data_IF_999691370672
#
_entry.id   IF_999691370672
#
_cell.length_a   1.000
_cell.length_b   1.000
_cell.length_c   1.000
_cell.angle_alpha   90.00
_cell.angle_beta   90.00
_cell.angle_gamma   90.00
#
_symmetry.space_group_name_H-M   'P 1'
#
loop_
_entity.id
_entity.type
_entity.pdbx_description
1 polymer ?
#
# COMPACT_ATOMS: atom_id res chain seq x y z
N UNK A 1 9.21 28.33 -36.62
CA UNK A 1 9.48 28.49 -35.50
C UNK A 1 9.05 27.93 -34.22
N UNK A 2 9.76 26.68 -33.62
CA UNK A 2 9.71 26.10 -32.79
C UNK A 2 10.02 26.55 -31.42
N UNK A 3 8.97 26.67 -30.71
CA UNK A 3 8.60 26.88 -29.01
C UNK A 3 9.54 25.45 -28.27
N UNK A 4 10.51 25.21 -27.71
CA UNK A 4 11.10 24.05 -27.38
C UNK A 4 10.56 25.36 -25.70
N UNK A 5 9.38 23.81 -25.23
CA UNK A 5 9.30 23.38 -24.19
C UNK A 5 10.13 23.19 -23.17
N UNK A 6 10.55 24.18 -21.49
CA UNK A 6 11.69 23.78 -21.14
C UNK A 6 10.20 23.04 -20.46
N UNK A 7 11.17 21.80 -19.90
CA UNK A 7 10.78 20.83 -18.93
C UNK A 7 11.36 21.16 -17.49
N UNK A 8 10.00 21.39 -16.70
CA UNK A 8 10.50 21.94 -15.32
C UNK A 8 11.59 20.93 -14.62
N UNK A 9 12.45 21.36 -14.27
CA UNK A 9 13.76 20.87 -13.59
C UNK A 9 13.10 20.71 -12.17
N UNK A 10 12.74 19.40 -11.94
CA UNK A 10 12.02 19.10 -10.42
C UNK A 10 13.21 18.76 -9.39
N UNK A 11 13.24 19.57 -7.91
CA UNK A 11 14.38 19.39 -7.10
C UNK A 11 13.69 18.20 -6.27
N UNK A 12 14.44 17.15 -6.45
CA UNK A 12 14.03 15.98 -5.63
C UNK A 12 14.99 15.86 -4.81
N UNK A 13 14.55 15.44 -3.38
CA UNK A 13 15.63 15.43 -2.27
C UNK A 13 15.23 14.09 -1.67
N UNK A 14 16.03 12.97 -1.74
CA UNK A 14 16.10 11.87 -1.30
C UNK A 14 17.10 11.73 0.00
N UNK A 15 16.48 11.94 0.92
CA UNK A 15 17.59 11.23 2.26
C UNK A 15 17.55 10.26 2.75
N UNK A 16 18.65 9.61 2.35
CA UNK A 16 18.21 7.95 2.32
C UNK A 16 19.52 7.58 3.56
N UNK A 17 19.57 7.47 4.77
CA UNK A 17 20.09 7.23 5.57
C UNK A 17 20.60 5.85 6.14
N UNK A 18 21.59 4.93 5.76
CA UNK A 18 21.29 3.27 5.31
C UNK A 18 21.59 3.05 7.16
N UNK A 19 20.35 2.35 7.62
CA UNK A 19 20.88 1.59 9.04
C UNK A 19 21.70 0.88 8.92
N UNK A 20 23.21 1.07 8.91
CA UNK A 20 24.35 -0.18 9.41
C UNK A 20 23.66 -1.20 11.04
N UNK A 21 23.81 -2.15 10.26
CA UNK A 21 23.26 -3.78 11.12
C UNK A 21 23.76 -3.68 12.48
N UNK A 22 22.86 -3.07 13.47
CA UNK A 22 22.27 -3.34 14.48
C UNK A 22 21.95 -5.07 15.07
N UNK A 23 22.21 -5.94 14.66
CA UNK A 23 22.09 -7.01 15.46
C UNK A 23 23.52 -7.55 15.73
N UNK A 24 23.99 -7.32 17.06
CA UNK A 24 24.81 -8.33 17.67
C UNK A 24 25.50 -7.95 18.93
N UNK A 25 25.35 -8.56 20.09
CA UNK A 25 25.65 -9.64 20.67
C UNK A 25 25.96 -8.51 22.44
N UNK A 26 25.78 -9.02 23.32
CA UNK A 26 25.50 -8.46 24.50
C UNK A 26 27.16 -8.71 25.08
N UNK A 27 27.45 -7.39 25.64
CA UNK A 27 28.23 -7.02 27.37
C UNK A 27 28.21 -5.48 27.52
N UNK A 28 28.25 -5.65 28.41
CA UNK A 28 28.48 -4.14 29.42
C UNK A 28 29.56 -3.33 29.50
N UNK A 29 29.02 -2.07 29.07
CA UNK A 29 30.21 -1.16 29.49
C UNK A 29 29.42 0.61 29.40
N UNK A 30 29.44 1.07 30.14
CA UNK A 30 28.92 2.73 30.12
C UNK A 30 29.85 3.37 29.83
N UNK A 31 29.81 4.27 28.40
CA UNK A 31 30.42 5.04 28.04
C UNK A 31 29.47 5.67 26.92
N UNK A 32 29.04 6.96 26.77
CA UNK A 32 28.29 7.67 26.09
C UNK A 32 29.04 7.28 24.61
N UNK A 33 28.34 7.14 23.33
CA UNK A 33 29.40 7.33 21.92
C UNK A 33 29.08 8.23 21.34
N UNK A 34 30.36 8.57 20.58
CA UNK A 34 30.79 9.34 19.76
C UNK A 34 29.76 9.50 18.52
N UNK A 35 28.37 8.21 18.10
CA UNK A 35 27.48 8.45 17.66
C UNK A 35 26.49 9.28 17.30
N UNK A 36 25.84 9.73 18.81
CA UNK A 36 25.28 11.04 19.44
C UNK A 36 25.64 12.50 18.51
N UNK A 37 26.52 12.51 18.57
CA UNK A 37 27.04 13.98 18.09
C UNK A 37 27.20 13.99 16.62
N UNK A 38 27.39 12.98 16.05
CA UNK A 38 27.54 12.83 14.19
C UNK A 38 25.90 12.85 13.88
N UNK A 39 24.63 12.30 14.51
CA UNK A 39 23.71 12.30 14.35
C UNK A 39 23.10 13.61 14.50
N UNK A 40 23.55 14.19 15.68
CA UNK A 40 23.20 15.98 16.46
C UNK A 40 23.21 16.56 14.66
N UNK A 41 24.47 16.42 14.38
CA UNK A 41 25.15 17.20 13.23
C UNK A 41 24.76 16.94 11.96
N UNK A 42 24.17 15.67 11.64
CA UNK A 42 23.71 15.75 10.61
C UNK A 42 22.28 16.14 10.10
N UNK A 43 21.29 15.79 11.12
CA UNK A 43 19.93 16.61 11.69
C UNK A 43 19.88 17.79 11.16
N UNK A 44 21.22 18.99 11.76
CA UNK A 44 21.10 19.80 11.17
C UNK A 44 21.75 20.47 10.58
N UNK A 45 22.47 19.43 9.28
CA UNK A 45 22.85 19.81 8.20
C UNK A 45 21.47 19.33 6.96
N UNK A 46 20.65 18.17 7.40
CA UNK A 46 19.32 18.11 7.20
C UNK A 46 18.37 19.16 7.45
N UNK A 47 17.74 19.97 8.39
CA UNK A 47 17.64 21.68 8.57
C UNK A 47 17.89 22.49 7.67
N UNK A 48 19.32 22.85 7.70
CA UNK A 48 20.11 23.71 7.01
C UNK A 48 19.48 23.77 5.29
N UNK A 49 19.71 22.81 4.91
CA UNK A 49 19.81 22.39 3.30
C UNK A 49 18.25 22.41 3.04
N UNK A 50 17.13 21.56 3.65
CA UNK A 50 15.97 21.99 3.83
C UNK A 50 15.36 23.46 3.54
N UNK A 51 15.91 24.45 4.62
CA UNK A 51 16.01 25.85 4.98
C UNK A 51 16.03 26.27 3.23
N UNK A 52 17.48 25.84 2.95
CA UNK A 52 17.92 26.78 1.11
C UNK A 52 17.09 26.05 0.09
N UNK A 53 16.24 25.43 0.10
CA UNK A 53 15.23 24.61 -1.15
C UNK A 53 14.18 25.62 -1.59
N UNK A 54 14.07 26.68 -2.16
CA UNK A 54 12.96 27.74 -2.36
C UNK A 54 12.25 26.98 -3.06
N UNK A 55 12.11 26.42 -3.87
CA UNK A 55 10.61 25.01 -4.84
C UNK A 55 10.40 24.12 -4.49
N UNK A 56 11.12 23.67 -2.92
CA UNK A 56 10.92 22.10 -3.33
C UNK A 56 9.35 21.90 -3.28
N UNK A 57 9.05 20.74 -3.97
CA UNK A 57 8.05 19.89 -4.14
C UNK A 57 7.65 18.72 -3.89
N UNK A 58 8.72 18.17 -3.79
CA UNK A 58 8.76 16.57 -3.25
C UNK A 58 9.80 16.32 -1.87
N UNK A 59 9.79 16.03 -1.07
CA UNK A 59 10.53 15.60 0.44
C UNK A 59 10.38 14.40 0.85
N UNK A 60 11.13 13.52 1.03
CA UNK A 60 11.19 12.00 1.50
C UNK A 60 12.48 12.17 2.31
N UNK A 61 11.44 11.64 3.86
CA UNK A 61 12.82 11.16 5.28
C UNK A 61 12.29 9.91 5.64
N UNK A 62 13.15 9.00 5.10
CA UNK A 62 13.35 7.42 5.40
C UNK A 62 14.27 7.24 6.96
N UNK A 63 14.00 6.21 7.73
CA UNK A 63 14.76 6.25 8.45
C UNK A 63 15.19 6.60 9.83
N UNK A 64 14.78 7.85 9.91
CA UNK A 64 14.77 8.82 10.58
C UNK A 64 15.16 8.30 11.75
N UNK A 65 13.96 7.47 12.71
CA UNK A 65 13.71 6.99 13.53
C UNK A 65 14.15 7.69 15.24
N UNK A 66 13.45 9.46 14.89
CA UNK A 66 13.48 10.70 15.88
C UNK A 66 13.18 9.58 17.38
N UNK A 67 13.59 10.69 18.28
CA UNK A 67 12.65 10.89 19.28
C UNK A 67 11.43 12.14 19.22
N UNK A 68 10.27 12.21 20.48
CA UNK A 68 9.23 13.27 20.10
C UNK A 68 9.63 14.59 19.84
N UNK A 69 11.07 14.67 20.88
CA UNK A 69 11.67 16.38 20.56
C UNK A 69 11.92 16.72 19.52
N UNK A 70 12.87 16.02 18.96
CA UNK A 70 13.34 15.78 17.78
C UNK A 70 12.45 16.19 16.65
N UNK A 71 11.65 14.88 16.52
CA UNK A 71 10.47 15.17 15.90
C UNK A 71 9.42 16.41 15.57
N UNK A 72 9.46 16.93 16.45
CA UNK A 72 8.17 18.24 17.10
C UNK A 72 9.11 19.44 16.59
N UNK A 73 10.74 19.18 16.09
CA UNK A 73 11.34 20.83 15.49
C UNK A 73 11.88 20.42 14.03
N UNK A 74 11.78 19.10 13.69
CA UNK A 74 12.45 18.98 12.46
C UNK A 74 12.24 19.40 11.38
N UNK A 75 10.40 19.70 11.38
CA UNK A 75 9.71 20.37 9.95
C UNK A 75 9.81 22.35 10.21
N UNK A 76 9.12 22.71 11.45
CA UNK A 76 9.46 24.14 11.37
C UNK A 76 10.26 24.79 10.28
N UNK A 77 11.45 24.46 9.90
CA UNK A 77 11.92 25.55 8.72
C UNK A 77 11.34 25.55 7.63
N UNK A 78 10.76 24.27 7.41
CA UNK A 78 10.10 23.87 6.16
C UNK A 78 8.43 24.51 6.49
N UNK A 79 7.59 24.22 7.77
CA UNK A 79 6.59 24.80 7.29
C UNK A 79 6.45 26.42 7.07
N UNK A 80 7.44 27.54 7.63
CA UNK A 80 7.50 28.39 8.09
C UNK A 80 7.79 29.21 6.57
N UNK A 81 8.81 28.41 5.24
CA UNK A 81 8.99 29.11 4.03
C UNK A 81 8.28 28.22 2.75
N UNK A 82 8.07 26.49 2.90
CA UNK A 82 8.04 25.89 1.85
C UNK A 82 6.36 25.21 2.13
N UNK A 83 5.59 25.82 3.40
CA UNK A 83 4.24 25.48 3.27
C UNK A 83 3.64 25.31 1.88
N UNK A 84 3.39 26.02 0.99
CA UNK A 84 2.72 26.32 -0.25
C UNK A 84 3.37 25.70 -1.42
N UNK A 85 4.73 25.44 -1.29
CA UNK A 85 5.18 24.84 -2.65
C UNK A 85 5.02 23.39 -2.78
N UNK A 86 5.58 22.71 -1.45
CA UNK A 86 5.38 21.31 -1.68
C UNK A 86 4.05 20.22 -1.91
N UNK A 87 4.21 19.11 -2.62
CA UNK A 87 3.26 18.73 -3.08
C UNK A 87 3.41 17.21 -2.79
N UNK A 88 4.85 16.71 -1.82
CA UNK A 88 4.59 15.44 -2.02
C UNK A 88 5.39 15.03 -0.96
N UNK A 89 4.78 14.38 -0.04
CA UNK A 89 5.46 14.25 1.15
C UNK A 89 5.85 12.91 2.02
N UNK A 90 6.78 12.45 2.31
CA UNK A 90 7.35 11.36 2.66
C UNK A 90 7.75 11.05 3.60
N UNK A 91 7.38 9.96 4.77
CA UNK A 91 8.48 10.40 6.40
C UNK A 91 8.07 9.07 6.92
N UNK A 92 8.56 7.58 6.39
CA UNK A 92 8.60 6.73 6.62
C UNK A 92 9.32 6.17 7.80
N UNK A 93 9.05 5.26 8.52
CA UNK A 93 9.83 5.52 10.02
C UNK A 93 10.28 6.72 10.33
N UNK A 94 9.52 7.76 10.51
CA UNK A 94 10.28 8.75 11.11
C UNK A 94 10.39 9.11 12.20
N UNK A 95 9.49 8.40 13.17
CA UNK A 95 9.34 8.99 15.04
C UNK A 95 9.80 6.85 15.68
N UNK A 96 10.38 6.61 16.70
CA UNK A 96 10.35 5.69 16.80
C UNK A 96 9.37 5.09 17.64
N UNK A 97 8.36 5.56 18.38
CA UNK A 97 7.15 5.63 18.82
C UNK A 97 6.14 6.40 18.50
N UNK A 98 4.73 6.65 19.05
CA UNK A 98 3.45 7.30 18.64
C UNK A 98 3.56 8.79 19.28
N UNK A 99 3.75 9.55 18.06
CA UNK A 99 3.83 11.07 18.01
C UNK A 99 3.32 11.50 16.47
N UNK A 100 1.81 11.98 16.92
CA UNK A 100 1.20 13.14 16.36
C UNK A 100 2.20 14.18 15.12
N UNK A 101 2.37 14.32 13.97
CA UNK A 101 2.69 15.31 13.26
C UNK A 101 2.00 16.72 13.18
N UNK A 102 1.77 17.89 14.01
CA UNK A 102 0.48 18.34 13.34
C UNK A 102 1.65 19.24 12.01
N UNK A 103 2.46 19.62 12.00
CA UNK A 103 3.52 20.35 10.79
C UNK A 103 2.64 19.28 9.52
N UNK A 104 2.09 18.53 9.24
CA UNK A 104 1.20 18.13 8.08
C UNK A 104 -0.36 18.89 7.75
N UNK A 105 -0.60 19.51 8.51
CA UNK A 105 -1.54 20.16 8.71
C UNK A 105 -1.75 21.62 7.61
N UNK A 106 0.35 21.67 7.55
CA UNK A 106 1.11 22.91 7.15
C UNK A 106 1.20 23.16 5.78
N UNK A 107 0.89 22.12 5.36
CA UNK A 107 1.17 22.01 4.05
C UNK A 107 -0.14 21.82 3.00
N UNK A 108 -0.61 23.39 3.05
CA UNK A 108 -1.72 23.59 2.27
C UNK A 108 -2.24 22.76 0.99
N UNK A 109 -1.29 23.12 0.38
CA UNK A 109 -0.93 22.83 -1.15
C UNK A 109 -0.38 21.20 -1.62
N UNK A 110 -0.40 20.12 -0.56
CA UNK A 110 0.41 18.92 -0.22
C UNK A 110 -1.03 18.31 -1.12
N UNK A 111 -0.39 16.68 -2.22
CA UNK A 111 -1.32 16.37 -2.92
C UNK A 111 -1.49 14.90 -2.34
N UNK A 112 0.04 14.41 -1.87
CA UNK A 112 0.20 12.87 -1.79
C UNK A 112 1.15 12.95 -0.51
N UNK A 113 0.90 12.26 0.48
CA UNK A 113 1.43 11.77 1.97
C UNK A 113 1.81 10.47 2.07
N UNK A 114 2.86 10.35 2.78
CA UNK A 114 3.20 8.44 2.52
C UNK A 114 3.57 8.97 4.55
N UNK A 115 3.08 8.19 5.28
CA UNK A 115 3.59 8.40 6.40
C UNK A 115 3.12 6.75 7.15
N UNK A 116 3.67 7.08 8.52
CA UNK A 116 3.77 5.82 9.09
C UNK A 116 2.29 5.80 10.08
N UNK A 117 1.43 5.09 10.63
CA UNK A 117 0.06 5.78 11.08
C UNK A 117 0.65 5.73 13.00
N UNK A 118 1.78 5.50 13.38
CA UNK A 118 2.13 5.88 14.48
C UNK A 118 2.25 7.75 14.24
N UNK A 119 2.01 8.32 13.20
CA UNK A 119 2.54 9.34 13.29
C UNK A 119 1.15 9.94 12.79
N UNK A 120 0.05 9.93 12.70
CA UNK A 120 -1.27 10.27 12.80
C UNK A 120 -2.29 10.26 13.69
N UNK A 121 -2.92 10.92 14.47
CA UNK A 121 -3.77 11.02 15.13
C UNK A 121 -5.07 12.00 15.12
N UNK A 122 -5.74 12.20 15.45
CA UNK A 122 -7.24 12.66 14.83
C UNK A 122 -6.97 14.54 14.83
N UNK A 123 -6.17 15.27 15.27
CA UNK A 123 -5.60 16.45 15.28
C UNK A 123 -5.01 16.67 13.97
N UNK A 124 -4.24 15.97 13.82
CA UNK A 124 -3.70 16.03 12.30
C UNK A 124 -4.50 15.71 11.18
N UNK A 125 -5.36 14.79 11.50
CA UNK A 125 -6.49 13.91 10.31
C UNK A 125 -7.72 15.52 9.93
N UNK A 126 -7.92 15.92 11.00
CA UNK A 126 -8.27 17.44 11.23
C UNK A 126 -8.31 18.24 10.01
N UNK A 127 -6.86 18.38 10.84
CA UNK A 127 -5.99 19.70 9.92
C UNK A 127 -6.14 18.79 8.34
N UNK A 128 -5.44 18.34 8.21
CA UNK A 128 -4.87 17.83 6.59
C UNK A 128 -6.57 17.50 5.51
N UNK A 129 -7.54 17.30 6.54
CA UNK A 129 -9.15 17.07 5.93
C UNK A 129 -9.28 18.66 5.17
N UNK A 130 -8.83 19.69 5.73
CA UNK A 130 -9.10 21.27 5.35
C UNK A 130 -7.97 21.70 3.90
N UNK A 131 -7.06 20.46 3.63
CA UNK A 131 -5.69 20.70 2.45
C UNK A 131 -6.72 20.10 1.07
N UNK A 132 -5.89 20.43 -0.24
CA UNK A 132 -5.71 19.85 -1.05
C UNK A 132 -5.17 18.31 -0.80
N UNK A 133 -5.22 17.41 0.39
CA UNK A 133 -4.25 16.07 -0.26
C UNK A 133 -5.39 15.17 -1.25
N UNK A 134 -4.69 14.81 -1.60
CA UNK A 134 -5.84 13.63 -2.42
C UNK A 134 -5.46 12.26 -2.29
N UNK A 135 -4.00 12.01 -1.77
CA UNK A 135 -3.46 10.32 -1.69
C UNK A 135 -2.64 10.54 0.17
N UNK A 136 -3.43 9.78 0.89
CA UNK A 136 -2.91 9.58 1.89
C UNK A 136 -2.64 7.89 2.06
N UNK A 137 -1.34 7.85 1.82
CA UNK A 137 -0.34 6.65 2.19
C UNK A 137 -0.34 6.10 3.80
N UNK A 138 -0.89 5.30 4.63
CA UNK A 138 -0.44 5.31 5.69
C UNK A 138 0.23 3.18 5.48
N UNK A 139 1.53 3.74 5.82
CA UNK A 139 2.60 2.22 5.51
C UNK A 139 2.66 2.09 6.63
N UNK A 140 2.47 0.79 7.20
CA UNK A 140 3.13 0.08 7.70
C UNK A 140 4.39 -0.85 8.08
N UNK A 141 5.37 -0.55 8.48
CA UNK A 141 6.68 -1.32 8.07
C UNK A 141 6.99 -2.41 9.28
N UNK A 142 7.95 -2.99 9.42
CA UNK A 142 8.64 -3.55 10.59
C UNK A 142 8.89 -2.62 11.77
N UNK A 143 9.40 -1.50 12.07
CA UNK A 143 9.42 -0.63 12.26
C UNK A 143 8.69 0.38 12.87
N UNK A 144 7.08 -0.04 12.48
CA UNK A 144 6.20 0.99 13.16
C UNK A 144 5.32 -0.35 14.61
N UNK A 145 5.76 0.59 15.53
CA UNK A 145 5.37 0.90 16.85
C UNK A 145 4.31 -0.44 16.94
N UNK A 146 4.58 -1.16 17.86
CA UNK A 146 3.49 -2.15 18.61
C UNK A 146 2.31 -1.37 18.83
N UNK A 147 2.63 0.12 19.68
CA UNK A 147 1.41 0.90 20.17
C UNK A 147 0.80 2.32 19.14
N UNK A 148 1.11 1.73 18.16
CA UNK A 148 0.31 2.04 16.71
C UNK A 148 -1.02 2.26 17.02
N UNK A 149 -1.81 2.93 16.36
CA UNK A 149 -3.68 2.41 16.76
C UNK A 149 -3.70 2.84 15.39
N UNK A 150 -5.27 2.51 14.96
CA UNK A 150 -6.61 2.57 14.30
C UNK A 150 -6.88 3.72 14.35
N UNK A 151 -7.22 5.58 13.39
CA UNK A 151 -7.99 6.24 13.82
C UNK A 151 -9.92 6.08 14.36
N UNK A 152 -10.45 6.89 14.71
CA UNK A 152 -11.98 6.13 15.40
C UNK A 152 -12.86 6.18 13.88
N UNK A 153 -13.66 5.62 14.21
CA UNK A 153 -14.42 5.95 12.54
C UNK A 153 -15.01 7.35 12.53
N UNK A 154 -15.49 7.87 13.65
CA UNK A 154 -16.16 9.31 13.71
C UNK A 154 -15.30 10.36 12.86
N UNK A 155 -13.82 10.44 13.19
CA UNK A 155 -12.40 10.68 12.71
C UNK A 155 -12.34 10.71 10.96
N UNK A 156 -12.60 9.45 10.91
CA UNK A 156 -13.20 8.87 9.14
C UNK A 156 -13.83 9.88 8.39
N UNK A 157 -15.17 9.68 9.19
CA UNK A 157 -15.94 10.34 8.60
C UNK A 157 -16.50 11.68 8.66
N UNK A 158 -15.75 11.97 9.85
CA UNK A 158 -15.80 13.72 9.56
C UNK A 158 -14.46 14.21 7.99
N UNK A 159 -13.32 13.81 8.45
CA UNK A 159 -12.58 13.83 7.00
C UNK A 159 -12.82 13.78 5.85
N UNK A 160 -13.55 12.84 5.83
CA UNK A 160 -14.05 11.94 4.55
C UNK A 160 -15.42 13.16 3.65
N UNK A 161 -16.29 13.65 4.84
CA UNK A 161 -17.12 15.06 4.73
C UNK A 161 -16.55 15.98 3.85
N UNK A 162 -15.50 16.09 4.93
CA UNK A 162 -14.68 17.82 4.39
C UNK A 162 -13.85 17.83 2.84
N UNK A 163 -13.01 16.26 3.09
CA UNK A 163 -12.42 16.13 1.78
C UNK A 163 -13.05 15.20 1.50
N UNK A 164 -14.16 14.99 0.17
CA UNK A 164 -14.16 14.02 -0.43
C UNK A 164 -13.48 13.59 -1.82
N UNK A 165 -12.29 13.78 -2.20
CA UNK A 165 -11.29 13.46 -3.27
C UNK A 165 -10.49 12.97 -2.40
N UNK A 166 -10.04 12.84 -1.04
CA UNK A 166 -9.41 12.18 -0.09
C UNK A 166 -9.43 10.72 -0.39
N UNK A 167 -8.02 10.15 -1.03
CA UNK A 167 -8.04 8.83 -0.68
C UNK A 167 -7.11 8.11 0.03
N UNK A 168 -7.23 6.99 0.49
CA UNK A 168 -6.57 6.23 1.69
C UNK A 168 -5.46 4.94 1.38
N UNK A 169 -4.90 5.05 1.20
CA UNK A 169 -4.37 4.07 0.54
C UNK A 169 -3.36 2.93 1.93
N UNK A 170 -3.88 1.93 1.85
CA UNK A 170 -3.18 1.43 3.21
C UNK A 170 -1.96 0.31 2.93
N UNK A 171 -0.42 0.31 3.04
CA UNK A 171 0.33 -0.41 2.96
C UNK A 171 0.58 -1.33 4.20
N UNK A 172 1.31 -1.92 4.23
CA UNK A 172 1.99 -3.44 4.73
C UNK A 172 3.10 -3.50 4.33
N UNK A 173 4.56 -3.27 4.35
CA UNK A 173 5.56 -3.84 4.24
C UNK A 173 6.82 -4.37 5.23
N UNK A 174 6.62 -6.05 5.11
CA UNK A 174 7.59 -6.47 6.38
C UNK A 174 7.82 -7.45 5.75
N UNK A 175 8.59 -8.41 6.55
CA UNK A 175 9.60 -9.69 6.41
C UNK A 175 8.56 -10.90 7.74
N UNK A 176 8.19 -9.92 8.71
CA UNK A 176 7.60 -10.99 9.39
C UNK A 176 5.79 -10.90 9.36
N UNK A 177 5.42 -11.79 9.76
CA UNK A 177 4.01 -12.12 10.01
C UNK A 177 3.34 -10.98 11.20
N UNK A 178 2.73 -9.94 10.48
CA UNK A 178 2.06 -8.65 11.20
C UNK A 178 0.84 -8.72 10.42
N UNK A 179 -0.34 -8.16 11.40
CA UNK A 179 -1.43 -7.61 10.96
C UNK A 179 -1.85 -6.28 10.34
N UNK A 180 -2.55 -5.96 9.44
CA UNK A 180 -2.48 -4.79 8.56
C UNK A 180 -3.56 -4.33 9.73
N UNK A 181 -3.26 -2.64 10.24
CA UNK A 181 -4.23 -1.53 11.41
C UNK A 181 -5.08 -1.49 10.29
N UNK A 182 -6.12 -1.99 10.53
CA UNK A 182 -7.80 -1.48 9.75
C UNK A 182 -7.90 -0.18 9.97
N UNK A 183 -8.53 0.60 9.09
CA UNK A 183 -8.89 1.84 9.36
C UNK A 183 -10.41 1.77 9.30
N UNK A 184 -11.34 1.47 9.76
CA UNK A 184 -12.60 1.18 9.97
C UNK A 184 -13.20 2.74 9.45
N UNK A 185 -14.58 2.73 8.70
CA UNK A 185 -14.75 4.13 7.87
C UNK A 185 -14.36 4.65 6.88
N UNK A 186 -12.85 4.65 6.54
CA UNK A 186 -12.29 5.70 5.75
C UNK A 186 -12.31 4.98 4.22
N UNK A 187 -11.84 6.31 3.89
CA UNK A 187 -12.27 6.08 2.24
C UNK A 187 -10.87 5.18 1.84
N UNK A 188 -11.09 3.87 1.83
CA UNK A 188 -9.54 3.25 1.26
C UNK A 188 -9.77 3.05 0.19
N UNK A 189 -8.70 3.41 -0.67
CA UNK A 189 -8.79 3.15 -2.40
C UNK A 189 -7.98 2.29 -2.47
N UNK A 190 -6.99 1.83 -1.85
CA UNK A 190 -5.99 0.64 -1.52
C UNK A 190 -5.46 -0.14 -0.80
N UNK A 191 -5.82 -1.27 -0.62
CA UNK A 191 -4.72 -2.24 0.43
C UNK A 191 -3.52 -3.07 -0.23
N UNK A 192 -2.64 -3.13 -0.14
CA UNK A 192 -1.22 -3.23 -0.57
C UNK A 192 -0.88 -4.26 0.70
N UNK A 193 -0.34 -5.75 -0.06
CA UNK A 193 0.41 -6.16 1.57
C UNK A 193 1.79 -7.40 1.28
N UNK A 194 2.91 -6.17 1.32
CA UNK A 194 4.59 -6.72 0.77
C UNK A 194 4.90 -7.59 1.71
N UNK A 195 4.56 -8.53 1.95
CA UNK A 195 5.42 -8.81 3.13
C UNK A 195 4.82 -10.91 2.76
N UNK A 196 6.27 -11.65 2.50
CA UNK A 196 6.07 -13.14 2.51
C UNK A 196 5.29 -14.25 3.41
N UNK A 197 5.78 -13.35 4.67
CA UNK A 197 4.76 -14.03 6.03
C UNK A 197 3.17 -14.36 5.99
N UNK A 198 2.96 -13.05 5.84
CA UNK A 198 1.45 -12.51 6.09
C UNK A 198 0.31 -13.21 5.38
N UNK A 199 -0.45 -13.81 5.59
CA UNK A 199 -1.43 -14.88 5.05
C UNK A 199 -2.86 -13.98 4.94
N UNK A 200 -3.12 -14.18 3.58
CA UNK A 200 -4.64 -13.92 3.73
C UNK A 200 -5.60 -14.90 4.06
N UNK A 201 -6.03 -14.13 4.91
CA UNK A 201 -7.00 -14.71 5.73
C UNK A 201 -8.86 -14.08 5.51
N UNK A 202 -9.96 -15.55 5.50
CA UNK A 202 -11.34 -15.06 5.34
C UNK A 202 -11.72 -13.82 5.74
N UNK A 203 -11.60 -13.67 7.56
CA UNK A 203 -11.76 -12.46 7.92
C UNK A 203 -11.18 -11.52 7.55
N UNK A 204 -10.02 -11.27 7.06
CA UNK A 204 -9.76 -9.96 6.59
C UNK A 204 -10.14 -9.30 4.73
N UNK A 205 -10.75 -10.50 4.40
CA UNK A 205 -11.76 -10.39 3.27
C UNK A 205 -12.79 -10.04 3.53
N UNK A 206 -13.13 -10.84 4.67
CA UNK A 206 -15.02 -9.91 4.93
C UNK A 206 -14.64 -8.64 5.47
N UNK A 207 -13.71 -8.56 6.63
CA UNK A 207 -13.69 -6.83 6.87
C UNK A 207 -13.75 -6.06 5.51
N UNK A 208 -12.41 -6.57 4.59
CA UNK A 208 -12.72 -5.77 3.51
C UNK A 208 -13.31 -5.12 2.99
N UNK A 209 -14.82 -6.27 2.43
CA UNK A 209 -16.05 -6.36 1.70
C UNK A 209 -16.96 -4.74 2.89
N UNK A 210 -17.05 -5.38 3.82
CA UNK A 210 -17.67 -4.71 5.33
C UNK A 210 -17.36 -3.17 4.89
N UNK A 211 -15.98 -3.08 4.85
CA UNK A 211 -15.65 -1.94 5.15
C UNK A 211 -15.54 -0.28 3.88
N UNK A 212 -14.81 -1.50 2.93
CA UNK A 212 -14.22 -0.70 1.28
C UNK A 212 -14.74 -1.38 0.66
N UNK A 213 -15.63 -1.84 0.33
CA UNK A 213 -16.73 -2.60 -0.80
C UNK A 213 -16.58 -1.53 -1.96
N UNK A 214 -17.17 -0.13 -1.66
CA UNK A 214 -17.81 0.99 -2.09
C UNK A 214 -16.86 1.80 -2.97
N UNK A 215 -15.41 1.62 -2.40
CA UNK A 215 -14.38 2.56 -2.57
C UNK A 215 -12.87 1.80 -3.50
N UNK A 216 -12.54 0.69 -2.65
CA UNK A 216 -11.67 -0.23 -3.34
C UNK A 216 -11.05 -0.36 -4.52
N UNK A 217 -10.24 -0.27 -5.55
CA UNK A 217 -9.79 -0.25 -6.40
C UNK A 217 -8.06 -1.03 -6.69
N UNK A 218 -7.69 -0.60 -5.62
CA UNK A 218 -6.40 -1.45 -5.96
C UNK A 218 -6.38 -2.44 -4.61
N UNK A 219 -6.24 -4.11 -4.73
CA UNK A 219 -6.15 -4.93 -3.90
C UNK A 219 -4.90 -5.94 -4.32
N UNK A 220 -4.27 -6.27 -3.50
CA UNK A 220 -2.97 -7.35 -3.40
C UNK A 220 -2.15 -7.44 -2.15
N UNK A 221 -1.83 -9.10 -2.19
CA UNK A 221 -0.63 -9.17 -1.43
C UNK A 221 0.57 -9.57 -2.49
N UNK A 222 1.58 -8.87 -2.17
CA UNK A 222 2.69 -9.42 -2.81
C UNK A 222 4.02 -9.85 -2.25
N UNK A 223 5.43 -10.26 -2.92
CA UNK A 223 6.06 -11.26 -2.92
C UNK A 223 5.71 -13.06 -2.64
N UNK A 224 6.77 -13.56 -2.51
CA UNK A 224 6.44 -14.56 -2.85
C UNK A 224 6.43 -15.40 -1.27
N UNK A 225 5.17 -16.02 -1.25
CA UNK A 225 4.60 -17.05 0.40
C UNK A 225 6.02 -17.68 1.02
N UNK A 226 6.15 -17.53 2.24
CA UNK A 226 7.22 -18.25 2.69
C UNK A 226 6.31 -19.04 4.16
N UNK A 227 5.19 -19.60 3.74
CA UNK A 227 4.44 -20.44 4.31
C UNK A 227 3.34 -21.59 3.84
N UNK A 228 2.69 -22.55 4.20
CA UNK A 228 2.32 -23.44 3.34
C UNK A 228 0.72 -22.93 2.93
N UNK A 229 0.95 -23.15 1.45
CA UNK A 229 -0.19 -23.29 0.61
C UNK A 229 -1.19 -24.54 0.57
N UNK A 230 -2.02 -24.31 0.65
CA UNK A 230 -3.35 -25.37 0.70
C UNK A 230 -3.17 -25.80 -0.87
N UNK A 231 -3.62 -27.26 -1.22
CA UNK A 231 -3.71 -27.66 -2.11
C UNK A 231 -5.77 -27.94 -2.42
N UNK A 232 -5.99 -28.85 -1.13
CA UNK A 232 -7.87 -28.67 -1.34
C UNK A 232 -8.72 -27.40 -1.76
N UNK A 233 -9.45 -27.57 -2.04
CA UNK A 233 -10.20 -26.50 -2.81
C UNK A 233 -11.07 -25.41 -1.34
N UNK A 234 -11.37 -26.61 -0.76
CA UNK A 234 -12.33 -25.89 0.98
C UNK A 234 -11.09 -25.51 1.82
N UNK A 235 -10.04 -25.24 1.21
CA UNK A 235 -8.95 -24.92 2.21
C UNK A 235 -8.32 -23.42 1.73
N UNK A 236 -8.52 -23.06 0.23
CA UNK A 236 -7.63 -22.64 -0.76
C UNK A 236 -9.04 -21.14 -0.16
N UNK A 237 -8.31 -19.59 -0.34
CA UNK A 237 -8.99 -18.74 -0.73
C UNK A 237 -9.64 -18.27 -2.03
N UNK A 238 -10.01 -19.45 -2.67
CA UNK A 238 -10.19 -19.40 -4.00
C UNK A 238 -12.07 -18.57 -3.57
N UNK A 239 -12.83 -18.75 -3.33
CA UNK A 239 -14.13 -18.47 -2.67
C UNK A 239 -14.05 -17.18 -2.28
N UNK A 240 -13.06 -16.91 -1.60
CA UNK A 240 -13.29 -14.94 -0.81
C UNK A 240 -12.62 -14.41 -2.11
N UNK A 241 -11.23 -14.87 -2.44
CA UNK A 241 -11.16 -13.82 -3.90
C UNK A 241 -11.85 -13.76 -5.03
N UNK A 242 -13.06 -14.52 -5.21
CA UNK A 242 -14.18 -14.63 -6.31
C UNK A 242 -15.13 -13.27 -5.11
N UNK A 243 -15.55 -14.14 -4.57
CA UNK A 243 -16.78 -13.02 -3.70
C UNK A 243 -15.79 -11.53 -3.40
N UNK A 244 -14.79 -11.27 -2.89
CA UNK A 244 -14.05 -10.29 -2.96
C UNK A 244 -14.54 -9.51 -4.34
N UNK A 245 -14.08 -9.95 -5.81
CA UNK A 245 -14.41 -8.95 -6.85
C UNK A 245 -15.80 -8.80 -7.13
N UNK A 246 -16.68 -9.70 -6.84
CA UNK A 246 -18.21 -9.37 -6.70
C UNK A 246 -18.44 -8.40 -6.19
N UNK A 247 -18.20 -8.53 -4.74
CA UNK A 247 -18.60 -7.28 -3.83
C UNK A 247 -18.05 -6.31 -3.94
N UNK A 248 -16.39 -5.63 -4.58
CA UNK A 248 -15.63 -4.47 -4.57
C UNK A 248 -16.06 -4.67 -5.99
N UNK A 249 -17.17 -3.78 -7.13
CA UNK A 249 -17.35 -3.78 -7.99
C UNK A 249 -16.14 -2.56 -8.95
N UNK A 250 -15.85 -1.97 -8.07
CA UNK A 250 -14.72 -0.51 -8.28
C UNK A 250 -13.04 -1.36 -8.79
N UNK A 251 -12.98 -2.31 -8.47
CA UNK A 251 -11.74 -3.14 -8.54
C UNK A 251 -11.01 -3.07 -9.85
N UNK A 252 -10.13 -1.77 -9.77
CA UNK A 252 -9.29 -1.92 -11.27
C UNK A 252 -7.75 -2.41 -11.36
N UNK A 253 -7.28 -2.77 -10.18
CA UNK A 253 -5.84 -3.78 -9.85
C UNK A 253 -6.60 -4.72 -8.95
N UNK A 254 -6.14 -6.26 -9.22
CA UNK A 254 -6.01 -7.00 -8.33
C UNK A 254 -4.50 -7.80 -8.74
N UNK A 255 -4.26 -8.29 -7.25
CA UNK A 255 -3.21 -9.14 -7.60
C UNK A 255 -3.30 -10.51 -6.50
N UNK A 256 -3.14 -11.51 -7.00
CA UNK A 256 -3.05 -12.73 -6.57
C UNK A 256 -1.99 -13.78 -7.00
N UNK A 257 -1.59 -13.66 -5.06
CA UNK A 257 -0.80 -14.70 -4.79
C UNK A 257 -0.97 -15.52 -4.01
N UNK A 258 -1.91 -16.16 -3.91
CA UNK A 258 -2.69 -17.37 -3.01
C UNK A 258 -2.30 -18.52 -4.06
N UNK A 259 -2.81 -19.91 -3.80
CA UNK A 259 -2.79 -20.82 -4.72
C UNK A 259 -4.18 -21.21 -4.68
N UNK A 260 -4.14 -20.90 -6.35
CA UNK A 260 -5.56 -21.19 -6.53
C UNK A 260 -5.63 -21.78 -8.00
N UNK A 261 -7.17 -22.16 -8.24
CA UNK A 261 -7.34 -22.97 -9.92
C UNK A 261 -7.26 -21.91 -10.77
N UNK A 262 -7.01 -22.77 -12.27
CA UNK A 262 -7.07 -21.77 -13.01
C UNK A 262 -9.06 -21.47 -13.75
N UNK A 263 -9.84 -22.24 -12.51
CA UNK A 263 -11.19 -22.08 -13.09
C UNK A 263 -11.14 -20.50 -12.25
N UNK A 264 -10.60 -20.30 -11.38
CA UNK A 264 -10.62 -19.19 -10.37
C UNK A 264 -10.25 -18.05 -10.62
N UNK A 265 -9.06 -18.27 -11.28
CA UNK A 265 -8.55 -17.10 -12.32
C UNK A 265 -9.76 -16.30 -13.37
N UNK A 266 -10.13 -17.41 -14.26
CA UNK A 266 -11.00 -17.34 -14.96
C UNK A 266 -12.68 -16.42 -14.16
N UNK A 267 -13.26 -16.86 -13.00
CA UNK A 267 -14.14 -16.38 -12.76
C UNK A 267 -13.99 -15.14 -11.95
N UNK A 268 -12.66 -14.75 -11.55
CA UNK A 268 -12.71 -13.37 -11.55
C UNK A 268 -12.53 -12.34 -12.46
N UNK A 269 -11.41 -12.57 -13.69
CA UNK A 269 -11.34 -11.79 -14.78
C UNK A 269 -13.27 -12.10 -15.19
N UNK A 270 -14.18 -12.76 -15.17
CA UNK A 270 -15.21 -12.43 -15.84
C UNK A 270 -16.21 -11.79 -15.01
N UNK A 271 -16.15 -12.01 -13.58
CA UNK A 271 -17.48 -10.99 -12.48
C UNK A 271 -16.40 -9.65 -12.07
N UNK A 272 -15.32 -9.31 -12.45
CA UNK A 272 -14.55 -7.96 -12.28
C UNK A 272 -14.31 -6.96 -13.60
N UNK A 273 -15.35 -6.72 -13.59
CA UNK A 273 -15.69 -5.70 -15.33
C UNK A 273 -14.95 -4.55 -15.41
N UNK A 274 -14.68 -3.88 -14.32
CA UNK A 274 -13.76 -2.65 -13.89
C UNK A 274 -12.28 -2.99 -14.20
N UNK A 275 -11.88 -3.85 -13.94
CA UNK A 275 -10.24 -4.96 -13.87
C UNK A 275 -9.54 -4.39 -15.23
N UNK A 276 -8.88 -3.48 -14.67
CA UNK A 276 -7.75 -2.93 -15.78
C UNK A 276 -6.55 -3.72 -15.63
N UNK A 277 -5.98 -4.33 -14.47
CA UNK A 277 -4.73 -4.32 -14.37
C UNK A 277 -4.88 -5.89 -13.31
N UNK A 278 -4.78 -7.07 -14.42
CA UNK A 278 -4.52 -8.76 -13.49
C UNK A 278 -3.53 -9.27 -13.17
N UNK A 279 -3.04 -9.33 -11.82
CA UNK A 279 -1.24 -10.05 -11.91
C UNK A 279 -1.79 -11.17 -11.13
N UNK A 280 -1.54 -12.32 -11.30
CA UNK A 280 -1.41 -13.45 -11.12
C UNK A 280 0.04 -14.39 -11.30
N UNK A 281 0.38 -15.11 -9.81
CA UNK A 281 1.77 -15.43 -9.90
C UNK A 281 1.41 -17.33 -10.39
N UNK A 282 1.98 -17.58 -12.01
CA UNK A 282 1.32 -18.48 -12.15
C UNK A 282 2.08 -20.04 -11.58
N UNK A 283 3.33 -19.82 -10.78
CA UNK A 283 3.55 -21.02 -9.99
C UNK A 283 2.37 -20.79 -8.78
N UNK A 284 1.59 -20.32 -8.30
CA UNK A 284 0.62 -20.69 -7.34
C UNK A 284 -0.93 -20.96 -8.36
N UNK A 285 -0.58 -20.87 -9.98
CA UNK A 285 -2.44 -21.80 -10.11
C UNK A 285 -1.49 -23.30 -10.49
N UNK A 286 -2.72 -23.51 -10.18
CA UNK A 286 -3.09 -25.32 -9.98
C UNK A 286 -4.10 -25.57 -11.66
N UNK A 287 -3.90 -26.27 -12.04
CA UNK A 287 -4.67 -26.45 -13.55
C UNK A 287 -6.30 -27.53 -13.00
N UNK A 288 -6.88 -26.58 -12.43
CA UNK A 288 -8.50 -27.66 -11.97
C UNK A 288 -9.28 -26.78 -12.74
N UNK A 289 -11.00 -27.28 -13.08
CA UNK A 289 -11.88 -26.74 -12.78
C UNK A 289 -12.80 -27.44 -11.02
N UNK A 290 -12.04 -26.75 -10.38
CA UNK A 290 -12.61 -27.73 -8.74
C UNK A 290 -13.70 -26.85 -8.47
N UNK A 291 -14.17 -25.36 -8.76
CA UNK A 291 -15.33 -25.52 -8.37
C UNK A 291 -16.36 -26.02 -8.70
N UNK A 292 -17.62 -25.98 -7.06
CA UNK A 292 -18.82 -26.94 -7.06
C UNK A 292 -19.61 -26.16 -8.60
N UNK A 293 -20.49 -27.08 -9.25
CA UNK A 293 -21.78 -26.74 -10.17
C UNK A 293 -22.35 -25.45 -9.47
N UNK A 294 -22.32 -24.08 -9.63
CA UNK A 294 -23.55 -23.60 -8.99
C UNK A 294 -25.15 -23.83 -9.92
N UNK A 295 -25.91 -24.42 -9.01
CA UNK A 295 -27.55 -24.44 -9.42
C UNK A 295 -28.01 -22.94 -10.63
N UNK A 296 -26.95 -22.17 -10.28
CA UNK A 296 -27.40 -20.87 -11.18
C UNK A 296 -26.32 -20.63 -12.10
N UNK A 297 -25.92 -21.46 -12.61
CA UNK A 297 -25.01 -21.46 -13.65
C UNK A 297 -25.88 -22.26 -14.81
N UNK A 298 -25.96 -21.80 -16.32
CA UNK A 298 -25.92 -22.18 -17.48
C UNK A 298 -25.19 -23.51 -17.47
N UNK A 299 -25.24 -24.94 -17.99
CA UNK A 299 -24.71 -25.81 -18.34
C UNK A 299 -23.38 -25.05 -19.53
N UNK A 300 -24.18 -24.24 -20.73
CA UNK A 300 -23.11 -23.60 -21.28
C UNK A 300 -22.07 -23.00 -20.73
N UNK A 301 -22.40 -22.34 -19.59
CA UNK A 301 -21.46 -21.65 -18.56
C UNK A 301 -20.51 -22.56 -17.92
N UNK A 302 -20.71 -23.67 -17.38
CA UNK A 302 -20.18 -24.38 -16.74
C UNK A 302 -18.93 -25.74 -17.83
N UNK A 303 -19.60 -25.15 -18.74
CA UNK A 303 -18.97 -26.29 -20.46
C UNK A 303 -17.64 -25.70 -20.84
N UNK A 304 -18.22 -24.17 -20.71
CA UNK A 304 -17.16 -22.73 -20.94
C UNK A 304 -15.94 -23.04 -19.90
N UNK A 305 -16.28 -22.96 -18.69
CA UNK A 305 -15.13 -22.89 -17.13
C UNK A 305 -14.50 -24.33 -17.87
N UNK A 306 -14.97 -25.31 -17.49
CA UNK A 306 -14.44 -26.84 -17.40
C UNK A 306 -13.39 -26.18 -18.22
N UNK A 307 -13.71 -26.36 -19.97
CA UNK A 307 -13.03 -26.29 -20.98
C UNK A 307 -11.59 -25.42 -20.87
N UNK A 308 -11.95 -23.95 -20.60
CA UNK A 308 -11.23 -23.35 -20.49
C UNK A 308 -10.09 -23.28 -19.17
N UNK A 309 -10.43 -24.07 -18.54
CA UNK A 309 -9.38 -24.31 -17.60
C UNK A 309 -8.23 -25.37 -17.85
N UNK A 310 -8.43 -26.19 -18.92
CA UNK A 310 -7.86 -27.58 -19.03
C UNK A 310 -6.23 -27.51 -19.30
N UNK A 311 -5.89 -26.39 -19.80
CA UNK A 311 -4.27 -25.90 -20.24
C UNK A 311 -3.81 -24.64 -19.14
N UNK A 312 -2.76 -23.25 -19.37
CA UNK A 312 -2.50 -22.50 -18.93
C UNK A 312 -2.52 -21.56 -19.97
N UNK A 313 -2.34 -22.27 -21.36
CA UNK A 313 -2.31 -21.45 -22.58
C UNK A 313 -4.19 -20.90 -22.94
N UNK A 314 -5.14 -21.83 -22.57
CA UNK A 314 -6.42 -21.79 -22.92
C UNK A 314 -6.99 -20.55 -21.98
N UNK A 315 -6.57 -20.76 -20.28
CA UNK A 315 -6.88 -19.92 -19.21
C UNK A 315 -6.35 -18.78 -20.11
N UNK A 316 -5.05 -18.11 -20.53
CA UNK A 316 -4.81 -17.16 -20.64
C UNK A 316 -5.33 -16.65 -21.80
N UNK A 317 -5.35 -17.12 -22.84
CA UNK A 317 -6.18 -16.76 -24.07
C UNK A 317 -7.37 -16.61 -23.61
N UNK A 318 -8.44 -16.90 -22.71
CA UNK A 318 -9.51 -16.80 -22.47
C UNK A 318 -9.83 -15.19 -21.80
N UNK A 319 -8.76 -15.57 -20.34
CA UNK A 319 -8.88 -14.24 -19.90
C UNK A 319 -8.23 -12.92 -20.65
N UNK A 320 -7.02 -12.97 -21.47
CA UNK A 320 -7.03 -11.94 -22.61
C UNK A 320 -8.45 -11.71 -23.14
N UNK A 321 -9.48 -12.47 -23.88
CA UNK A 321 -10.49 -12.06 -24.29
C UNK A 321 -11.62 -11.24 -23.40
N UNK A 322 -11.30 -11.65 -22.36
CA UNK A 322 -12.24 -11.59 -21.12
C UNK A 322 -12.23 -9.75 -21.38
N UNK A 323 -10.58 -9.30 -20.83
CA UNK A 323 -10.35 -8.51 -20.32
C UNK A 323 -10.03 -7.41 -21.74
N UNK A 324 -9.90 -7.85 -22.41
CA UNK A 324 -9.67 -7.04 -24.18
C UNK A 324 -8.57 -6.98 -24.77
N UNK A 325 -7.48 -7.42 -23.68
CA UNK A 325 -5.85 -6.74 -23.98
C UNK A 325 -5.32 -8.55 -24.05
N UNK A 326 -4.13 -8.56 -24.06
CA UNK A 326 -3.03 -9.27 -24.03
C UNK A 326 -2.73 -9.74 -22.55
N UNK A 327 -2.86 -10.73 -22.12
CA UNK A 327 -2.79 -10.88 -20.60
C UNK A 327 -2.40 -12.39 -20.54
N UNK A 328 -1.23 -12.54 -19.33
CA UNK A 328 -0.19 -13.77 -18.99
C UNK A 328 -0.50 -13.90 -18.00
N UNK A 329 -0.04 -14.69 -16.97
CA UNK A 329 0.18 -15.36 -15.54
C UNK A 329 1.87 -14.82 -15.86
N UNK A 330 2.05 -14.35 -14.72
CA UNK A 330 3.20 -13.39 -14.22
C UNK A 330 4.31 -14.83 -13.59
N UNK A 331 5.58 -15.06 -14.06
CA UNK A 331 6.59 -16.20 -13.56
C UNK A 331 6.96 -15.41 -12.02
N UNK A 332 7.52 -16.13 -11.28
CA UNK A 332 7.86 -15.56 -10.39
C UNK A 332 9.05 -14.50 -10.08
N UNK A 333 9.99 -14.44 -11.05
CA UNK A 333 10.37 -13.21 -11.51
C UNK A 333 9.82 -11.85 -11.99
N UNK A 334 8.82 -12.42 -12.48
CA UNK A 334 7.94 -10.72 -13.04
C UNK A 334 7.12 -10.53 -11.46
N UNK A 335 6.97 -11.32 -10.63
CA UNK A 335 5.98 -11.21 -9.76
C UNK A 335 6.73 -10.56 -8.61
N UNK A 336 7.91 -10.82 -8.21
CA UNK A 336 8.91 -10.09 -7.14
C UNK A 336 9.20 -8.85 -7.58
N UNK A 337 9.07 -8.04 -9.38
CA UNK A 337 9.31 -7.01 -9.88
C UNK A 337 7.95 -6.36 -9.49
N UNK A 338 6.87 -6.71 -9.34
CA UNK A 338 5.55 -6.31 -9.45
C UNK A 338 6.07 -5.03 -8.57
N UNK A 339 5.27 -3.83 -9.04
CA UNK A 339 5.08 -2.60 -8.34
C UNK A 339 3.91 -2.07 -8.66
N UNK A 340 2.68 -2.10 -8.62
CA UNK A 340 1.23 -1.52 -9.11
C UNK A 340 1.23 -0.35 -9.02
N UNK A 341 1.12 0.54 -9.93
CA UNK A 341 0.39 2.11 -9.92
C UNK A 341 -0.97 2.65 -9.32
N UNK A 342 -0.80 2.86 -7.60
CA UNK A 342 -1.77 3.09 -7.28
C UNK A 342 -2.91 4.40 -7.78
N UNK A 343 -2.38 5.26 -8.94
CA UNK A 343 -3.20 6.45 -9.27
C UNK A 343 -1.92 6.62 -10.54
N UNK A 344 -3.39 6.89 -11.81
CA UNK A 344 -2.68 7.30 -12.77
C UNK A 344 -2.75 8.66 -13.09
#
# INVERSE_FOLDING_TARGET
MCCKRDKPKYQIVEVLIPLQDFVGRGRRFFSRPPIVRHWRKLLEAVKRLLGNLTNLKRLELTDLMLDNSEAMTLLDDVCCERCESLRYLSLSNFTKGQYQLLHLGVFVNLQILVVGPQNLGEQVMELISHTKLKHLHIVQTRLTPASARSLSPKCWQAAAKQNPNMRVHLALETKTDRQLLWQEKAPVNSILVDSPACKLEPDNVMRIIQWYSENLRYFGYLGIPKYHQPKSFNERMDPFLVMLVKECPKIETFVIREKVSTSTVLLVAEQCKSLKRYYVRRNAVILKCDWPCNPNWEDSYFNWLKKSSRSYEETENEVSRILGFRWKMLSDKEFVALNPPLYT
#
